data_IF_523519708016
#
_entry.id   IF_523519708016
#
_cell.length_a   1.000
_cell.length_b   1.000
_cell.length_c   1.000
_cell.angle_alpha   90.00
_cell.angle_beta   90.00
_cell.angle_gamma   90.00
#
_symmetry.space_group_name_H-M   'P 1'
#
loop_
_entity.id
_entity.type
_entity.pdbx_description
1 polymer ?
#
# COMPACT_ATOMS: atom_id res chain seq x y z
N UNK A 1 -0.60 -7.12 20.69
CA UNK A 1 1.06 -6.64 19.55
C UNK A 1 2.12 -6.05 20.56
N UNK A 2 3.23 -6.84 20.31
CA UNK A 2 4.49 -7.39 20.73
C UNK A 2 5.44 -7.19 20.08
N UNK A 3 5.49 -7.11 18.63
CA UNK A 3 6.71 -6.77 18.12
C UNK A 3 6.98 -5.12 17.69
N UNK A 4 6.57 -3.83 17.72
CA UNK A 4 6.95 -2.55 17.83
C UNK A 4 7.85 -2.51 19.33
N UNK A 5 6.92 -2.93 20.44
CA UNK A 5 7.20 -2.66 21.34
C UNK A 5 8.86 -3.30 21.85
N UNK A 6 9.25 -4.12 21.59
CA UNK A 6 10.14 -5.45 21.51
C UNK A 6 11.36 -4.43 20.79
N UNK A 7 10.82 -4.08 19.48
CA UNK A 7 12.01 -2.94 18.57
C UNK A 7 12.08 -2.07 19.41
N UNK A 8 11.39 -1.03 19.42
CA UNK A 8 12.05 -0.04 20.82
C UNK A 8 12.69 -0.47 22.08
N UNK A 9 12.09 -1.71 22.24
CA UNK A 9 13.17 -1.74 23.31
C UNK A 9 14.51 -1.98 23.70
N UNK A 10 14.84 -2.64 22.26
CA UNK A 10 16.22 -3.13 21.57
C UNK A 10 16.75 -1.79 20.74
N UNK A 11 16.06 -0.45 20.38
CA UNK A 11 16.73 0.40 19.66
C UNK A 11 16.71 1.53 20.89
N UNK A 12 16.29 1.21 22.09
CA UNK A 12 15.74 2.45 23.12
C UNK A 12 15.56 3.79 22.41
N UNK A 13 14.52 3.83 21.41
CA UNK A 13 14.21 4.77 20.58
C UNK A 13 12.81 4.43 19.84
N UNK A 14 11.99 5.20 20.05
CA UNK A 14 10.54 5.12 19.37
C UNK A 14 10.44 5.77 17.73
N UNK A 15 12.14 6.83 17.42
CA UNK A 15 12.26 7.77 16.35
C UNK A 15 12.46 6.67 14.81
N UNK A 16 11.29 5.84 14.56
CA UNK A 16 12.08 5.17 13.14
C UNK A 16 10.34 5.62 12.41
N UNK A 17 10.87 5.80 11.47
CA UNK A 17 9.11 5.50 10.25
C UNK A 17 8.96 4.27 9.93
N UNK A 18 7.91 3.80 10.07
CA UNK A 18 7.28 2.88 9.55
C UNK A 18 6.09 2.83 8.46
N UNK A 19 5.89 2.05 7.56
CA UNK A 19 4.87 1.55 7.11
C UNK A 19 3.68 1.45 7.60
N UNK A 20 2.39 1.64 7.41
CA UNK A 20 1.06 1.08 8.52
C UNK A 20 0.58 0.67 7.35
N UNK A 21 -0.12 -0.80 7.24
CA UNK A 21 -0.94 -1.59 6.16
C UNK A 21 -2.18 -1.84 7.19
N UNK A 22 -3.19 -1.24 6.80
CA UNK A 22 -4.86 -1.27 7.44
C UNK A 22 -5.10 -2.64 7.06
N UNK A 23 -5.75 -3.50 7.85
CA UNK A 23 -6.19 -4.76 7.51
C UNK A 23 -8.08 -4.70 8.42
N UNK A 24 -8.52 -3.71 8.25
CA UNK A 24 -9.58 -3.31 8.52
C UNK A 24 -9.42 -3.30 10.46
N UNK A 25 -10.26 -3.58 11.04
CA UNK A 25 -11.53 -3.60 12.21
C UNK A 25 -12.47 -4.86 12.49
N UNK A 26 -12.32 -5.85 13.80
CA UNK A 26 -13.17 -6.83 13.86
C UNK A 26 -14.58 -6.06 13.88
N UNK A 27 -15.85 -6.49 13.81
CA UNK A 27 -16.82 -6.60 14.70
C UNK A 27 -16.67 -6.40 16.05
N UNK A 28 -17.10 -5.44 16.58
CA UNK A 28 -17.44 -5.25 18.33
C UNK A 28 -17.73 -6.54 18.80
N UNK A 29 -17.07 -6.87 19.72
CA UNK A 29 -16.77 -8.47 20.50
C UNK A 29 -15.87 -9.49 19.72
N UNK A 30 -15.18 -9.64 18.69
CA UNK A 30 -14.20 -10.16 17.99
C UNK A 30 -13.15 -9.96 19.17
N UNK A 31 -12.59 -10.93 19.37
CA UNK A 31 -10.80 -11.08 19.50
C UNK A 31 -9.85 -10.42 18.64
N UNK A 32 -9.20 -9.43 19.18
CA UNK A 32 -8.44 -8.86 17.91
C UNK A 32 -7.58 -9.70 17.61
N UNK A 33 -6.44 -10.95 18.82
CA UNK A 33 -5.51 -11.74 18.41
C UNK A 33 -6.49 -12.86 17.54
N UNK A 34 -7.46 -13.27 17.35
CA UNK A 34 -8.10 -14.28 16.49
C UNK A 34 -8.29 -13.61 15.10
N UNK A 35 -8.50 -11.82 15.34
CA UNK A 35 -8.71 -11.48 13.69
C UNK A 35 -7.44 -11.48 13.26
N UNK A 36 -6.20 -11.00 13.37
CA UNK A 36 -4.95 -10.97 12.91
C UNK A 36 -4.17 -11.76 13.00
N UNK A 37 -4.18 -13.12 13.28
CA UNK A 37 -4.42 -14.36 13.12
C UNK A 37 -4.88 -15.10 12.16
N UNK A 38 -6.26 -14.45 11.54
CA UNK A 38 -7.31 -15.31 10.44
C UNK A 38 -6.75 -14.69 9.05
N UNK A 39 -7.39 -15.88 8.61
CA UNK A 39 -7.07 -15.64 7.01
C UNK A 39 -8.08 -14.31 6.35
N UNK A 40 -7.82 -13.78 5.67
CA UNK A 40 -8.69 -12.92 4.50
C UNK A 40 -9.60 -13.47 3.85
N UNK A 41 -10.72 -13.35 4.41
CA UNK A 41 -12.07 -13.78 3.34
C UNK A 41 -11.69 -13.65 1.63
N UNK A 42 -12.41 -14.35 0.79
CA UNK A 42 -12.31 -14.64 -0.67
C UNK A 42 -12.65 -13.06 -1.03
N UNK A 43 -13.82 -12.71 -0.73
CA UNK A 43 -13.67 -10.78 -0.91
C UNK A 43 -13.13 -10.15 -0.36
N UNK A 44 -12.10 -10.20 -0.04
CA UNK A 44 -11.19 -9.08 0.60
C UNK A 44 -10.02 -9.23 -0.10
N UNK A 45 -9.62 -10.62 -0.88
CA UNK A 45 -8.37 -11.10 -1.88
C UNK A 45 -8.07 -9.86 -2.88
N UNK A 46 -8.86 -9.34 -3.50
CA UNK A 46 -8.85 -8.29 -4.90
C UNK A 46 -8.48 -6.82 -4.17
N UNK A 47 -9.06 -6.90 -3.43
CA UNK A 47 -8.39 -5.32 -2.14
C UNK A 47 -6.96 -5.40 -1.87
N UNK A 48 -6.56 -6.49 -1.31
CA UNK A 48 -5.57 -6.88 -0.26
C UNK A 48 -4.30 -7.17 -1.84
N UNK A 49 -4.89 -7.49 -2.86
CA UNK A 49 -3.49 -7.45 -3.68
C UNK A 49 -3.53 -5.91 -4.13
N UNK A 50 -4.50 -5.36 -4.37
CA UNK A 50 -4.67 -3.77 -4.69
C UNK A 50 -3.34 -3.05 -3.44
N UNK A 51 -3.77 -3.27 -2.17
CA UNK A 51 -3.02 -2.70 -1.23
C UNK A 51 -2.07 -3.05 -1.62
N UNK A 52 -1.31 -4.32 -1.66
CA UNK A 52 -0.19 -5.18 -1.88
C UNK A 52 1.12 -4.32 -2.59
N UNK A 53 0.55 -4.04 -3.83
CA UNK A 53 1.13 -3.52 -5.10
C UNK A 53 1.90 -1.86 -4.61
N UNK A 54 0.22 -1.30 -4.15
CA UNK A 54 0.52 -0.19 -3.93
C UNK A 54 1.69 0.47 -2.57
N UNK A 55 1.50 -0.64 -1.71
CA UNK A 55 2.62 -0.25 -0.69
C UNK A 55 4.02 -0.86 -1.23
N UNK A 56 4.26 -2.26 -1.92
CA UNK A 56 5.81 -2.21 -3.23
C UNK A 56 5.60 -1.00 -3.50
N UNK A 57 4.73 0.22 -4.46
CA UNK A 57 5.43 1.38 -5.28
C UNK A 57 5.42 2.21 -4.30
N UNK A 58 4.60 2.24 -2.90
CA UNK A 58 5.11 3.52 -1.55
C UNK A 58 6.82 3.08 -1.07
N UNK A 59 7.25 1.98 -1.49
CA UNK A 59 8.68 1.32 -0.55
C UNK A 59 9.34 2.37 -1.49
N UNK A 60 9.14 1.41 -2.85
CA UNK A 60 10.04 2.25 -3.95
C UNK A 60 10.06 3.56 -3.92
N UNK A 61 9.17 4.15 -3.82
CA UNK A 61 9.00 5.78 -3.97
C UNK A 61 9.95 6.45 -2.86
N UNK A 62 9.30 5.55 -1.61
CA UNK A 62 10.29 5.89 -0.15
C UNK A 62 12.13 5.97 -0.57
N UNK A 63 12.45 4.68 -0.95
CA UNK A 63 13.73 3.82 -1.01
C UNK A 63 14.30 5.09 -1.86
N UNK A 64 13.59 5.34 -2.97
CA UNK A 64 14.49 6.28 -4.40
C UNK A 64 14.04 7.20 -4.25
N UNK A 65 13.15 8.31 -3.48
CA UNK A 65 12.53 9.43 -3.65
C UNK A 65 12.94 10.52 -1.96
N UNK A 66 12.71 9.18 -0.86
CA UNK A 66 12.66 9.65 0.22
C UNK A 66 11.45 9.63 0.76
N UNK A 67 11.29 9.63 2.38
CA UNK A 67 10.01 9.34 2.76
C UNK A 67 8.71 10.34 2.96
N UNK A 68 9.28 11.84 2.89
CA UNK A 68 8.39 13.01 2.07
C UNK A 68 7.70 12.88 0.99
N UNK A 69 8.35 12.67 -0.12
CA UNK A 69 7.55 12.04 -1.54
C UNK A 69 6.85 10.99 -0.94
N UNK A 70 7.31 9.97 -0.64
CA UNK A 70 6.35 8.67 -0.43
C UNK A 70 4.95 8.88 0.77
N UNK A 71 4.53 9.94 1.63
CA UNK A 71 4.02 10.53 1.96
C UNK A 71 2.77 11.05 1.21
N UNK A 72 3.61 11.84 0.65
CA UNK A 72 2.61 13.50 -0.03
C UNK A 72 1.75 12.52 -1.29
N UNK A 73 2.65 11.28 -1.71
CA UNK A 73 1.85 10.51 -3.00
C UNK A 73 1.20 9.49 -2.78
N UNK A 74 1.01 8.87 -1.34
CA UNK A 74 0.27 7.69 -0.98
C UNK A 74 -0.40 7.54 0.45
N UNK A 75 -0.25 9.10 1.17
CA UNK A 75 -0.47 8.78 2.44
C UNK A 75 -2.09 9.54 1.79
N UNK A 76 -3.45 8.74 2.53
CA UNK A 76 -4.74 9.56 2.15
C UNK A 76 -5.77 8.86 1.66
N UNK A 77 -6.83 9.47 0.96
CA UNK A 77 -8.15 8.21 0.63
C UNK A 77 -7.71 7.36 0.24
N UNK A 78 -7.50 6.29 0.38
CA UNK A 78 -7.47 4.90 -0.44
C UNK A 78 -8.67 4.66 -1.06
N UNK A 79 -8.22 4.88 -2.47
CA UNK A 79 -9.85 4.88 -3.33
C UNK A 79 -8.40 3.40 -4.54
N UNK A 80 -8.61 2.60 -4.67
CA UNK A 80 -7.76 1.80 -5.50
C UNK A 80 -8.03 1.77 -6.63
N UNK A 81 -7.05 2.79 -7.02
CA UNK A 81 -7.27 3.42 -9.12
C UNK A 81 -7.07 2.06 -9.64
N UNK A 82 -7.87 1.66 -10.73
CA UNK A 82 -7.13 0.90 -12.29
C UNK A 82 -5.96 1.55 -12.50
N UNK A 83 -5.19 0.44 -12.59
CA UNK A 83 -3.84 1.03 -13.59
C UNK A 83 -4.18 0.60 -14.51
N UNK A 84 -4.37 1.26 -15.97
CA UNK A 84 -4.26 0.89 -16.89
C UNK A 84 -3.39 0.23 -17.42
N UNK A 85 -3.30 -1.06 -18.26
CA UNK A 85 -2.53 -1.97 -18.42
C UNK A 85 -1.83 -1.07 -19.25
N UNK A 86 -0.02 -1.42 -19.34
CA UNK A 86 0.98 -0.28 -20.45
C UNK A 86 0.34 -1.10 -21.72
N UNK A 87 -0.87 -1.78 -22.27
CA UNK A 87 -1.10 -2.19 -23.48
C UNK A 87 -1.84 -0.69 -24.11
N UNK A 88 -2.56 -0.13 -22.96
CA UNK A 88 -3.90 1.12 -22.97
C UNK A 88 -2.43 2.47 -23.79
N UNK A 89 -0.91 2.44 -23.29
CA UNK A 89 -0.83 3.46 -23.46
C UNK A 89 0.47 3.96 -24.84
N UNK A 90 0.06 2.30 -25.11
CA UNK A 90 0.95 2.35 -26.70
C UNK A 90 0.07 2.66 -28.08
N UNK A 91 -1.46 3.02 -27.63
CA UNK A 91 -2.46 3.13 -28.38
C UNK A 91 -2.47 4.56 -29.16
N UNK A 92 -1.68 5.84 -28.21
CA UNK A 92 -2.13 7.12 -28.31
C UNK A 92 -0.74 7.55 -29.26
N UNK A 93 0.13 6.83 -29.39
CA UNK A 93 1.36 7.83 -30.15
C UNK A 93 1.24 7.39 -31.67
N UNK A 94 0.23 6.89 -32.66
CA UNK A 94 0.30 7.11 -33.60
C UNK A 94 -1.15 7.80 -34.40
N UNK A 95 -0.91 8.98 -33.79
CA UNK A 95 -1.47 9.93 -35.28
C UNK A 95 -0.92 11.32 -35.70
N UNK A 96 0.66 11.29 -35.96
CA UNK A 96 1.08 12.01 -37.26
C UNK A 96 0.81 11.20 -38.09
N UNK A 97 -0.22 11.90 -39.65
CA UNK A 97 0.10 13.54 -40.10
C UNK A 97 0.42 12.94 -41.46
N UNK A 98 -0.47 12.21 -42.18
CA UNK A 98 0.06 11.80 -43.20
C UNK A 98 -0.31 13.16 -44.27
N UNK A 99 0.54 14.51 -44.45
CA UNK A 99 0.07 15.21 -44.88
C UNK A 99 0.53 15.45 -46.40
N UNK A 100 0.05 15.53 -46.83
CA UNK A 100 0.51 15.58 -48.92
C UNK A 100 -0.13 16.74 -49.55
#
# INVERSE_FOLDING_TARGET
HRGLDSIQGLLGKDDFPRLRLGIGRPESNRDVSGFVLGKFAEAETELLEKVLETAADQIACWVLQGIGQAMNNYNGDFSPTEKKTDDEIRRDDHSEGDGA
#
